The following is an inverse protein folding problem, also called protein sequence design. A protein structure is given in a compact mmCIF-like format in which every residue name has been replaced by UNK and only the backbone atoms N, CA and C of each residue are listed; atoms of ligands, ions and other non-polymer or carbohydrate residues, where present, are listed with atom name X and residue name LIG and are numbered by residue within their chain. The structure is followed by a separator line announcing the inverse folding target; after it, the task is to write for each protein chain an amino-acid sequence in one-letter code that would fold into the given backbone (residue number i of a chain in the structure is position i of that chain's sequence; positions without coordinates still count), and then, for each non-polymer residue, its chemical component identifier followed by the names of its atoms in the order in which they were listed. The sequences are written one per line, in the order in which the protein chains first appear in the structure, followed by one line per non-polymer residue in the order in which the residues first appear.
data_IF_536115285700
#
_entry.id   IF_536115285700
#
_cell.length_a   1.000
_cell.length_b   1.000
_cell.length_c   1.000
_cell.angle_alpha   90.00
_cell.angle_beta   90.00
_cell.angle_gamma   90.00
#
_symmetry.space_group_name_H-M   'P 1'
#
loop_
_entity.id
_entity.type
_entity.pdbx_description
1 polymer ?
#
# COMPACT_ATOMS: atom_id res chain seq x y z
N UNK A 1 16.22 -3.69 16.91
CA UNK A 1 15.81 -2.46 15.64
C UNK A 1 14.71 -3.33 14.90
N UNK A 2 13.30 -3.24 14.93
CA UNK A 2 12.49 -3.47 13.82
C UNK A 2 12.85 -2.78 12.55
N UNK A 3 13.28 -3.30 11.31
CA UNK A 3 13.31 -2.86 9.88
C UNK A 3 12.60 -2.55 9.40
N UNK A 4 12.04 -1.31 9.28
CA UNK A 4 10.13 -1.21 8.34
C UNK A 4 10.12 -2.12 7.39
N UNK A 5 9.02 -2.64 7.63
CA UNK A 5 9.08 -3.61 6.44
C UNK A 5 8.46 -2.76 4.58
N UNK A 6 8.16 -3.42 3.98
CA UNK A 6 7.81 -3.51 2.66
C UNK A 6 6.52 -2.25 2.42
N UNK A 7 5.57 -2.62 3.10
CA UNK A 7 4.26 -1.77 3.51
C UNK A 7 4.42 -0.62 4.45
N UNK A 8 4.95 -0.89 5.06
CA UNK A 8 5.64 0.92 5.71
C UNK A 8 6.52 1.61 5.06
N UNK A 9 7.67 1.00 4.10
CA UNK A 9 8.01 1.51 3.44
C UNK A 9 7.62 2.61 2.34
N UNK A 10 6.25 1.63 1.54
CA UNK A 10 5.02 1.72 0.78
C UNK A 10 4.84 3.07 1.24
N UNK A 11 4.20 3.28 2.67
CA UNK A 11 3.48 4.45 2.72
C UNK A 11 4.28 5.18 3.01
N UNK A 12 5.75 5.56 3.23
CA UNK A 12 6.00 6.16 3.33
C UNK A 12 6.69 7.13 2.15
N UNK A 13 6.39 6.21 1.40
CA UNK A 13 6.81 6.89 -0.24
C UNK A 13 5.51 7.10 -0.64
N UNK A 14 4.19 7.37 -0.52
CA UNK A 14 2.83 7.66 -0.60
C UNK A 14 3.03 9.09 -0.20
N UNK A 15 3.33 9.15 1.30
CA UNK A 15 3.82 10.51 2.18
C UNK A 15 3.98 11.39 1.68
N UNK A 16 5.56 11.07 1.10
CA UNK A 16 6.70 12.22 0.36
C UNK A 16 6.18 12.62 -0.90
N UNK A 17 5.45 11.65 -1.50
CA UNK A 17 4.96 11.85 -3.26
C UNK A 17 3.96 13.23 -2.67
N UNK A 18 3.02 13.19 -1.65
CA UNK A 18 2.05 13.95 -1.79
C UNK A 18 2.74 15.06 -0.84
N UNK A 19 3.49 15.39 -0.51
CA UNK A 19 4.59 16.11 0.31
C UNK A 19 5.77 16.67 -0.59
N UNK A 20 6.03 15.72 -1.41
CA UNK A 20 6.75 16.93 -2.76
C UNK A 20 5.79 17.28 -4.13
N UNK A 21 3.78 17.24 -4.11
CA UNK A 21 3.46 17.94 -4.46
C UNK A 21 2.51 19.08 -3.82
N UNK A 22 3.21 19.13 -2.31
CA UNK A 22 2.80 20.44 -1.61
C UNK A 22 3.98 21.41 -1.48
N UNK A 23 4.93 20.53 -2.06
CA UNK A 23 6.20 21.87 -1.91
C UNK A 23 7.12 21.70 -0.44
N UNK A 24 6.77 20.99 0.41
CA UNK A 24 7.54 20.50 1.64
C UNK A 24 7.95 19.63 1.77
N UNK A 25 9.39 19.46 2.47
CA UNK A 25 9.93 18.96 2.67
C UNK A 25 10.21 17.13 2.89
N UNK A 26 10.60 16.17 2.69
CA UNK A 26 10.17 14.44 2.56
C UNK A 26 10.51 14.59 4.24
N UNK A 27 9.88 14.22 4.50
CA UNK A 27 9.86 12.72 5.95
C UNK A 27 11.00 11.65 6.03
N UNK A 28 12.02 11.08 6.82
CA UNK A 28 12.72 10.59 6.99
C UNK A 28 12.16 9.25 8.44
N UNK A 29 12.41 8.57 8.76
CA UNK A 29 11.96 7.28 9.15
C UNK A 29 12.62 7.54 10.71
N UNK A 30 12.30 7.51 11.76
CA UNK A 30 12.32 7.42 13.07
C UNK A 30 12.30 5.59 13.50
N UNK A 31 13.02 5.19 14.20
CA UNK A 31 13.04 3.88 14.73
C UNK A 31 12.44 4.36 16.43
N UNK A 32 12.38 5.70 17.00
CA UNK A 32 11.69 5.15 18.03
C UNK A 32 10.19 5.79 18.07
N UNK A 33 9.78 6.43 17.03
CA UNK A 33 8.49 6.75 16.16
C UNK A 33 7.96 5.27 16.18
N UNK A 34 8.78 4.70 15.22
CA UNK A 34 7.86 3.39 14.65
C UNK A 34 7.57 2.51 15.75
N UNK A 35 8.48 2.43 16.69
CA UNK A 35 8.22 1.51 18.35
C UNK A 35 7.45 2.09 18.41
N UNK A 36 7.17 3.48 18.60
CA UNK A 36 5.09 4.17 19.42
C UNK A 36 4.33 3.78 18.39
N UNK A 37 4.29 3.86 17.42
CA UNK A 37 3.40 3.76 16.18
C UNK A 37 3.12 2.28 16.29
N UNK A 38 3.64 1.58 16.31
CA UNK A 38 3.90 -0.27 16.29
C UNK A 38 2.94 -0.37 17.52
N UNK A 39 3.48 0.02 19.03
CA UNK A 39 3.17 -0.40 19.96
C UNK A 39 1.46 0.09 19.88
N UNK A 40 1.30 1.39 19.49
CA UNK A 40 -0.15 1.95 19.63
C UNK A 40 -0.97 1.02 18.39
N UNK A 41 -0.80 0.59 16.99
CA UNK A 41 -1.75 -0.36 16.27
C UNK A 41 -1.94 -1.56 17.03
N UNK A 42 -1.12 -1.98 17.26
CA UNK A 42 -0.98 -3.75 18.22
C UNK A 42 -1.74 -3.20 19.70
N UNK A 43 -1.59 -1.93 20.54
CA UNK A 43 -2.88 -1.61 21.08
C UNK A 43 -4.25 -1.57 20.97
N UNK A 44 -4.47 -1.16 20.02
CA UNK A 44 -5.92 -0.78 19.35
C UNK A 44 -6.64 -2.54 18.85
N UNK A 45 -5.81 -2.92 18.25
CA UNK A 45 -6.39 -4.53 17.85
C UNK A 45 -6.38 -5.10 19.01
N UNK A 46 -5.76 -5.24 20.32
CA UNK A 46 -5.82 -6.00 21.67
C UNK A 46 -7.02 -5.50 22.30
N UNK A 47 -7.37 -4.00 22.08
CA UNK A 47 -8.31 -3.52 22.87
C UNK A 47 -9.50 -3.62 22.15
N UNK A 48 -9.55 -4.34 20.91
CA UNK A 48 -10.77 -3.81 20.31
C UNK A 48 -11.16 -2.39 20.16
N UNK A 49 -10.35 -1.77 20.32
CA UNK A 49 -10.73 0.10 20.25
C UNK A 49 -9.92 0.94 19.05
N UNK A 50 -10.34 2.20 18.57
CA UNK A 50 -9.63 3.15 17.57
C UNK A 50 -9.76 4.68 18.42
N UNK A 51 -8.21 5.15 18.87
CA UNK A 51 -8.24 6.28 19.81
C UNK A 51 -6.92 6.58 19.91
N UNK A 52 -6.81 8.06 19.60
CA UNK A 52 -5.51 8.61 19.84
C UNK A 52 -5.19 8.65 21.10
N UNK A 53 -5.96 8.16 21.80
CA UNK A 53 -5.56 8.11 23.34
C UNK A 53 -4.94 6.65 23.84
N UNK A 54 -4.04 6.04 24.22
CA UNK A 54 -3.52 4.92 24.14
C UNK A 54 -3.77 4.10 25.83
N UNK A 55 -3.36 2.95 26.01
CA UNK A 55 -2.94 2.47 26.79
C UNK A 55 -3.01 3.36 28.04
N UNK A 56 -3.72 2.96 29.60
CA UNK A 56 -3.25 3.84 30.25
C UNK A 56 -3.22 5.12 30.21
N UNK A 57 -4.17 6.10 28.99
CA UNK A 57 -4.76 7.47 28.94
C UNK A 57 -3.46 8.17 28.22
N UNK A 58 -2.35 7.52 27.46
CA UNK A 58 -1.16 8.02 27.13
C UNK A 58 -1.45 8.79 25.94
N UNK A 59 -0.69 9.72 25.57
CA UNK A 59 -1.15 10.87 24.46
C UNK A 59 -0.04 10.19 23.75
N UNK A 60 0.22 10.40 22.33
CA UNK A 60 1.20 9.75 20.99
C UNK A 60 2.24 10.32 21.58
N UNK A 61 2.08 11.40 21.93
CA UNK A 61 3.61 12.66 22.34
C UNK A 61 4.00 11.81 23.53
N UNK A 62 3.41 11.15 24.55
CA UNK A 62 3.73 10.62 25.14
C UNK A 62 4.04 8.41 24.92
N UNK A 63 3.74 8.30 24.37
CA UNK A 63 3.99 6.63 23.41
C UNK A 63 5.01 7.22 23.10
N UNK A 64 5.65 7.82 22.43
CA UNK A 64 7.00 8.91 21.60
C UNK A 64 8.51 8.61 22.44
N UNK A 65 7.46 9.50 23.28
CA UNK A 65 8.69 9.35 24.52
C UNK A 65 9.34 7.94 25.28
N UNK A 66 8.16 7.28 25.51
CA UNK A 66 8.28 6.13 26.05
C UNK A 66 9.11 5.23 25.01
N UNK A 67 8.85 5.26 24.03
CA UNK A 67 9.39 4.62 22.87
C UNK A 67 10.94 4.93 22.37
N UNK A 68 11.36 6.20 23.59
CA UNK A 68 13.35 6.93 23.20
C UNK A 68 13.24 8.38 22.63
N UNK A 69 12.06 8.46 21.89
CA UNK A 69 12.14 9.42 20.86
C UNK A 69 11.99 10.96 21.71
N UNK A 70 13.89 11.20 21.84
CA UNK A 70 14.25 13.15 22.44
C UNK A 70 13.58 13.97 21.78
N UNK A 71 12.52 14.50 23.05
CA UNK A 71 11.97 15.75 22.42
C UNK A 71 13.08 16.89 23.52
N UNK A 72 13.96 17.75 22.39
CA UNK A 72 14.87 18.77 22.29
C UNK A 72 14.95 20.30 21.67
N UNK A 73 14.97 21.03 22.35
CA UNK A 73 14.84 22.24 21.40
C UNK A 73 14.10 22.66 21.20
N UNK A 74 13.77 22.89 19.64
CA UNK A 74 12.74 23.24 19.05
C UNK A 74 12.06 21.51 18.27
N UNK A 75 10.44 21.67 18.81
CA UNK A 75 10.26 20.42 18.67
C UNK A 75 8.78 20.73 18.05
N UNK A 76 8.21 19.44 17.49
CA UNK A 76 6.86 19.48 17.40
C UNK A 76 6.26 17.55 17.02
N UNK A 77 5.38 17.43 17.42
CA UNK A 77 4.43 16.08 17.37
C UNK A 77 3.27 16.27 16.69
N UNK A 78 2.58 15.04 16.15
CA UNK A 78 1.41 14.76 15.47
C UNK A 78 1.21 13.53 15.62
N UNK A 79 0.03 13.09 15.29
CA UNK A 79 -0.61 11.40 14.98
C UNK A 79 -1.63 11.58 13.76
N UNK A 80 -1.68 11.11 13.31
CA UNK A 80 -2.56 10.02 12.63
C UNK A 80 -2.77 8.58 12.32
N UNK A 81 -4.20 8.17 12.46
CA UNK A 81 -4.59 6.46 12.41
C UNK A 81 -5.85 6.59 11.42
N UNK A 82 -5.58 5.43 10.58
CA UNK A 82 -6.73 5.03 10.38
C UNK A 82 -6.94 3.12 10.28
N UNK A 83 -7.72 2.99 9.43
CA UNK A 83 -8.10 1.28 9.71
C UNK A 83 -8.89 0.85 8.65
N UNK A 84 -8.98 0.13 8.16
CA UNK A 84 -9.80 -0.38 7.09
C UNK A 84 -10.39 -1.54 7.09
N UNK A 85 -11.17 -2.95 7.16
CA UNK A 85 -11.28 -4.02 6.96
C UNK A 85 -10.95 -4.74 5.61
N UNK A 86 -9.65 -5.56 5.91
CA UNK A 86 -8.82 -6.40 4.90
C UNK A 86 -9.57 -7.18 4.07
N UNK A 87 -8.80 -7.24 2.37
CA UNK A 87 -9.45 -7.99 1.61
C UNK A 87 -8.59 -9.26 1.23
N UNK A 88 -7.10 -8.27 1.42
CA UNK A 88 -5.97 -9.34 1.04
C UNK A 88 -6.10 -10.50 0.45
N UNK A 89 -5.92 -10.91 -0.84
CA UNK A 89 -6.24 -12.41 -1.57
C UNK A 89 -4.95 -12.20 -2.19
N UNK A 90 -3.78 -10.95 -2.25
CA UNK A 90 -2.38 -11.25 -2.75
C UNK A 90 -1.66 -9.90 -2.19
N UNK A 91 -1.80 -9.71 -0.61
CA UNK A 91 -1.13 -8.85 -0.08
C UNK A 91 -1.69 -8.03 0.26
N UNK A 92 -1.12 -6.87 0.90
CA UNK A 92 -1.75 -5.80 1.79
C UNK A 92 -1.51 -4.83 0.76
N UNK A 93 -0.87 -4.26 -0.65
CA UNK A 93 -0.85 -2.84 -1.34
C UNK A 93 -1.72 -2.11 -1.04
N UNK A 94 -2.93 -2.75 -1.60
CA UNK A 94 -4.50 -1.52 -1.75
C UNK A 94 -4.75 -1.53 -0.16
N UNK A 95 -4.83 -2.49 0.80
CA UNK A 95 -5.08 -1.71 2.04
C UNK A 95 -4.16 -0.44 2.20
N UNK A 96 -2.82 -0.28 2.15
CA UNK A 96 -2.15 0.68 2.52
C UNK A 96 -1.86 1.69 1.59
N UNK A 97 -2.50 1.77 0.76
CA UNK A 97 -3.00 2.59 -0.73
C UNK A 97 -4.39 3.05 0.03
N UNK A 98 -5.31 2.68 0.25
CA UNK A 98 -6.59 2.83 0.68
C UNK A 98 -6.73 3.70 2.12
N UNK A 99 -5.51 3.05 3.24
CA UNK A 99 -5.43 3.85 4.53
C UNK A 99 -5.02 5.24 3.72
N UNK A 100 -3.77 5.19 3.31
CA UNK A 100 -3.28 6.70 2.87
C UNK A 100 -4.20 7.63 2.46
N UNK A 101 -5.26 7.02 1.26
CA UNK A 101 -6.16 8.02 0.70
C UNK A 101 -7.38 8.26 1.84
N UNK A 102 -7.21 7.78 2.58
CA UNK A 102 -8.78 7.96 3.73
C UNK A 102 -7.91 9.31 4.18
N UNK A 103 -6.93 8.87 5.00
CA UNK A 103 -5.93 9.87 5.85
C UNK A 103 -5.75 11.35 5.04
N UNK A 104 -5.35 11.06 3.85
CA UNK A 104 -5.58 12.34 3.10
C UNK A 104 -6.49 13.18 2.29
N UNK A 105 -7.50 12.26 2.10
CA UNK A 105 -9.24 12.65 2.40
C UNK A 105 -9.48 13.72 3.46
N UNK A 106 -8.97 13.23 4.48
CA UNK A 106 -9.58 14.14 5.99
C UNK A 106 -8.93 15.39 5.93
N UNK A 107 -9.13 16.43 6.14
CA UNK A 107 -8.56 17.91 6.19
C UNK A 107 -7.37 17.57 7.28
N UNK A 108 -8.25 17.46 8.63
CA UNK A 108 -7.00 17.03 9.46
C UNK A 108 -6.17 16.14 9.41
N UNK A 109 -6.17 15.16 9.10
CA UNK A 109 -4.83 14.09 9.14
C UNK A 109 -4.08 14.52 7.42
N UNK A 110 -4.50 15.28 6.91
CA UNK A 110 -4.17 15.84 5.51
C UNK A 110 -3.06 16.51 6.15
N UNK A 111 -3.44 17.55 7.15
CA UNK A 111 -2.84 18.94 7.81
C UNK A 111 -1.53 18.65 8.37
N UNK A 112 -1.57 17.34 8.79
CA UNK A 112 -0.33 16.22 9.78
C UNK A 112 0.36 16.20 8.40
N UNK A 113 0.08 15.25 7.61
CA UNK A 113 1.00 15.07 6.55
C UNK A 113 1.53 15.98 5.40
N UNK A 114 0.95 17.05 5.68
CA UNK A 114 1.59 17.68 4.81
C UNK A 114 2.11 18.83 5.82
N UNK A 115 2.17 19.00 7.11
CA UNK A 115 2.86 20.09 7.77
C UNK A 115 4.75 19.73 8.04
N UNK A 116 4.90 20.99 7.25
CA UNK A 116 6.58 21.58 7.13
C UNK A 116 6.97 21.41 7.77
N UNK A 117 6.45 21.55 9.32
CA UNK A 117 7.30 21.59 10.15
C UNK A 117 8.14 20.29 10.72
N UNK A 118 7.33 19.40 10.58
CA UNK A 118 7.79 17.78 10.43
C UNK A 118 9.24 17.29 9.45
N UNK A 119 9.85 15.96 10.51
CA UNK A 119 11.02 16.21 9.45
C UNK A 119 11.25 14.39 9.62
N UNK A 120 10.84 13.76 10.39
CA UNK A 120 10.68 12.78 10.81
C UNK A 120 9.04 12.06 10.85
N UNK A 121 8.90 10.77 10.91
CA UNK A 121 8.23 9.99 10.80
C UNK A 121 8.51 8.41 11.43
N UNK A 122 7.44 8.24 12.04
CA UNK A 122 7.20 6.29 12.52
C UNK A 122 5.78 6.14 11.70
N UNK A 123 6.03 4.69 11.48
CA UNK A 123 4.87 4.56 10.66
C UNK A 123 4.25 2.81 11.22
N UNK A 124 3.63 2.84 11.28
CA UNK A 124 3.13 1.25 11.39
C UNK A 124 2.11 0.54 10.48
N UNK A 125 2.08 -0.47 10.21
CA UNK A 125 1.15 -1.43 9.56
C UNK A 125 0.30 -2.64 10.13
N UNK A 126 -0.13 -2.40 10.74
CA UNK A 126 -0.68 -4.00 11.90
C UNK A 126 -1.76 -4.84 11.27
N UNK A 127 -2.33 -5.46 11.30
CA UNK A 127 -3.19 -6.38 10.83
C UNK A 127 -3.55 -7.48 11.88
N UNK A 128 -5.07 -7.17 12.17
CA UNK A 128 -5.23 -7.76 13.64
C UNK A 128 -6.89 -8.63 13.15
N UNK A 129 -7.46 -8.81 14.24
CA UNK A 129 -9.33 -8.77 13.98
C UNK A 129 -9.32 -7.45 14.95
N UNK A 130 -10.54 -6.73 14.35
CA UNK A 130 -10.97 -5.76 14.91
C UNK A 130 -12.77 -5.73 14.93
N UNK A 131 -13.44 -6.03 15.66
CA UNK A 131 -14.82 -6.05 15.70
C UNK A 131 -15.17 -7.70 14.98
N UNK A 132 -14.83 -8.57 15.11
CA UNK A 132 -14.40 -9.99 14.44
C UNK A 132 -14.59 -9.55 12.81
N UNK A 133 -13.88 -8.69 12.48
CA UNK A 133 -13.30 -8.80 10.96
C UNK A 133 -12.00 -9.14 11.17
N UNK A 134 -10.98 -9.30 10.09
CA UNK A 134 -9.45 -8.92 9.68
C UNK A 134 -9.55 -7.76 9.10
N UNK A 135 -8.77 -6.63 10.01
CA UNK A 135 -8.70 -5.18 9.72
C UNK A 135 -7.22 -5.29 9.73
N UNK A 136 -6.75 -3.83 8.53
CA UNK A 136 -5.46 -2.99 8.97
C UNK A 136 -5.55 -1.79 9.21
N UNK A 137 -4.50 -1.50 10.36
CA UNK A 137 -4.21 -0.51 11.20
C UNK A 137 -2.82 0.24 10.68
N UNK A 138 -3.51 1.23 10.40
CA UNK A 138 -1.68 2.22 10.81
C UNK A 138 -1.78 3.27 11.31
N UNK A 139 -0.47 3.68 12.09
CA UNK A 139 -0.02 4.81 12.56
C UNK A 139 0.60 5.61 12.08
N UNK A 140 0.11 6.80 11.92
CA UNK A 140 1.62 7.81 11.38
C UNK A 140 2.01 8.91 12.83
N UNK A 141 3.29 8.34 13.37
CA UNK A 141 3.54 9.03 14.24
C UNK A 141 4.87 10.32 13.99
N UNK A 142 4.38 11.37 13.09
CA UNK A 142 4.80 12.56 13.12
C UNK A 142 5.75 13.29 14.14
N UNK A 143 7.10 13.61 13.32
CA UNK A 143 8.21 14.47 14.33
C UNK A 143 9.17 15.24 13.51
N UNK A 144 9.14 16.52 14.68
CA UNK A 144 10.63 17.43 14.32
C UNK A 144 11.22 17.33 15.78
N UNK A 145 12.40 16.93 16.00
CA UNK A 145 13.22 17.55 17.42
C UNK A 145 14.46 18.06 16.89
N UNK A 146 15.21 19.23 17.72
CA UNK A 146 16.21 19.54 17.60
C UNK A 146 16.24 20.28 16.01
N UNK A 147 17.42 19.92 15.93
CA UNK A 147 17.83 20.64 13.99
C UNK A 147 18.76 19.73 13.03
N UNK A 148 18.38 18.18 13.51
CA UNK A 148 18.92 17.35 12.58
C UNK A 148 18.10 17.52 11.31
N UNK A 149 19.01 17.57 10.54
CA UNK A 149 18.46 17.28 8.51
C UNK A 149 18.43 16.27 7.81
N UNK A 150 17.22 15.22 7.30
CA UNK A 150 18.06 14.19 6.26
C UNK A 150 18.38 14.49 5.33
N UNK A 151 19.43 13.63 4.78
CA UNK A 151 19.44 12.58 3.12
C UNK A 151 18.46 11.88 3.78
N UNK A 152 17.36 11.26 2.50
CA UNK A 152 16.42 10.12 2.80
C UNK A 152 16.18 9.77 1.28
N UNK A 153 15.61 8.19 1.08
CA UNK A 153 15.46 7.79 0.15
C UNK A 153 15.20 6.54 0.37
N UNK A 154 15.04 6.08 -1.07
CA UNK A 154 14.70 4.45 -1.40
C UNK A 154 15.39 4.00 -2.49
N UNK A 155 16.29 2.59 -2.23
CA UNK A 155 17.10 2.74 -3.15
C UNK A 155 16.32 1.17 -4.37
N UNK A 156 15.65 0.87 -5.41
CA UNK A 156 14.53 -0.05 -5.72
C UNK A 156 15.06 -0.41 -7.60
N UNK A 157 14.54 -1.46 -7.70
CA UNK A 157 14.37 -2.42 -9.37
C UNK A 157 12.82 -1.81 -9.87
N UNK A 158 13.00 -1.18 -10.12
CA UNK A 158 11.52 -0.35 -10.70
C UNK A 158 11.03 -1.59 -11.99
N UNK A 159 10.02 -2.13 -11.37
CA UNK A 159 9.65 -3.64 -12.05
C UNK A 159 8.66 -3.21 -13.14
N UNK A 160 7.52 -2.66 -12.61
CA UNK A 160 6.38 -1.59 -13.71
C UNK A 160 6.74 -0.90 -14.54
N UNK A 161 7.74 -0.35 -14.06
CA UNK A 161 7.74 1.33 -15.02
C UNK A 161 7.44 2.49 -14.29
N UNK A 162 7.01 2.59 -13.24
CA UNK A 162 6.38 3.79 -13.06
C UNK A 162 7.20 4.90 -12.27
N UNK A 163 7.92 4.27 -11.87
CA UNK A 163 9.49 5.19 -11.23
C UNK A 163 9.30 5.11 -10.16
N UNK A 164 8.24 5.09 -9.12
CA UNK A 164 7.64 4.62 -7.83
C UNK A 164 7.76 2.89 -7.09
N UNK A 165 8.44 3.18 -5.95
CA UNK A 165 8.89 2.01 -4.97
C UNK A 165 7.40 1.26 -4.52
N UNK A 166 7.41 0.22 -4.89
CA UNK A 166 6.16 -0.43 -4.99
C UNK A 166 6.97 -1.60 -3.90
N UNK A 167 5.51 -2.17 -3.33
CA UNK A 167 6.44 -3.42 -1.87
C UNK A 167 6.90 -4.89 -2.99
N UNK A 168 8.21 -5.31 -2.35
CA UNK A 168 8.84 -6.39 -3.36
C UNK A 168 9.92 -5.52 -4.30
N UNK A 169 9.87 -3.95 -4.31
CA UNK A 169 11.22 -3.77 -5.01
C UNK A 169 12.28 -3.25 -4.54
N UNK A 170 12.67 -3.51 -2.84
CA UNK A 170 13.76 -3.15 -2.08
C UNK A 170 15.00 -3.46 -2.43
N UNK A 171 15.71 -2.78 -2.80
CA UNK A 171 16.99 -3.49 -2.91
C UNK A 171 17.42 -3.19 -1.21
N UNK A 172 18.12 -3.89 -0.43
CA UNK A 172 18.52 -4.21 0.50
C UNK A 172 20.24 -4.31 0.64
N UNK A 173 20.71 -4.12 1.30
CA UNK A 173 22.32 -3.87 1.79
C UNK A 173 23.39 -2.88 1.01
N UNK A 174 22.45 -2.43 0.01
CA UNK A 174 22.86 -1.19 -0.16
C UNK A 174 23.33 0.06 0.95
N UNK A 175 25.49 -0.01 0.43
CA UNK A 175 26.18 0.98 1.31
C UNK A 175 25.68 1.97 0.85
N UNK A 176 24.93 3.47 1.12
CA UNK A 176 25.06 5.19 1.16
C UNK A 176 25.81 5.64 1.43
N UNK A 177 26.80 6.66 0.62
CA UNK A 177 27.87 7.00 1.55
C UNK A 177 27.66 8.38 1.20
N UNK A 178 27.77 9.68 1.84
CA UNK A 178 27.78 10.93 1.16
C UNK A 178 29.06 11.55 2.08
N UNK A 179 30.18 11.93 1.13
CA UNK A 179 30.70 13.00 0.78
C UNK A 179 30.84 14.55 0.94
N UNK A 180 31.44 15.30 2.11
CA UNK A 180 31.43 16.71 1.72
C UNK A 180 32.66 17.30 0.96
N UNK A 181 33.08 18.45 0.81
CA UNK A 181 34.21 19.18 0.15
C UNK A 181 34.74 18.86 1.21
N UNK A 182 34.76 18.92 2.30
CA UNK A 182 35.90 19.15 3.47
C UNK A 182 36.77 17.14 3.43
N UNK A 183 36.14 16.44 3.27
CA UNK A 183 36.45 14.89 2.88
C UNK A 183 35.90 14.12 4.33
N UNK A 184 34.33 14.97 4.84
CA UNK A 184 34.20 14.22 5.97
C UNK A 184 32.64 13.19 5.23
N UNK A 185 32.83 11.66 5.83
CA UNK A 185 32.56 10.94 4.98
C UNK A 185 31.31 10.44 6.59
N UNK A 186 29.58 10.59 5.72
CA UNK A 186 28.96 9.84 6.68
C UNK A 186 28.30 8.52 5.61
N UNK A 187 27.84 7.55 6.35
CA UNK A 187 27.51 6.15 5.79
C UNK A 187 26.23 5.45 6.54
N UNK A 188 25.74 4.99 5.99
CA UNK A 188 24.25 4.05 6.44
C UNK A 188 23.79 3.30 4.92
N UNK A 189 22.89 2.05 5.29
CA UNK A 189 22.76 1.17 4.83
C UNK A 189 21.48 0.78 4.26
N UNK A 190 20.98 0.75 3.21
CA UNK A 190 19.68 0.31 2.76
C UNK A 190 18.71 -0.62 3.40
N UNK A 191 17.37 -0.60 4.44
CA UNK A 191 16.40 -1.58 4.83
C UNK A 191 16.63 -2.78 3.69
N UNK A 192 15.76 -3.79 4.07
CA UNK A 192 15.83 -5.02 3.39
C UNK A 192 14.42 -4.48 2.27
N UNK A 193 13.73 -3.72 2.46
CA UNK A 193 12.59 -2.72 1.75
C UNK A 193 13.44 -1.88 0.81
N UNK A 194 14.58 -1.51 1.06
CA UNK A 194 15.54 -0.79 0.28
C UNK A 194 15.72 0.96 1.22
N UNK A 195 14.56 1.33 2.15
CA UNK A 195 14.75 2.73 2.45
C UNK A 195 16.38 2.90 3.03
N UNK A 196 16.41 4.49 3.24
CA UNK A 196 17.36 5.17 4.19
C UNK A 196 17.19 6.05 4.45
N UNK A 197 17.86 6.67 5.69
CA UNK A 197 17.78 7.80 5.99
C UNK A 197 19.58 8.18 6.52
N UNK A 198 19.82 9.50 6.03
CA UNK A 198 20.86 10.00 6.72
C UNK A 198 21.36 11.46 7.24
N UNK A 199 21.23 11.64 8.97
CA UNK A 199 21.52 12.95 9.39
C UNK A 199 22.84 13.68 9.01
N UNK A 200 22.53 14.56 8.73
CA UNK A 200 23.84 15.92 8.24
C UNK A 200 23.68 16.71 8.30
N UNK A 201 24.70 17.86 8.30
CA UNK A 201 24.72 19.10 8.70
C UNK A 201 24.62 20.22 7.08
N UNK A 202 24.07 20.78 7.05
CA UNK A 202 24.00 22.10 5.73
C UNK A 202 25.27 21.92 5.12
N UNK A 203 25.33 21.66 3.54
CA UNK A 203 26.76 21.19 2.94
C UNK A 203 26.23 20.65 1.40
N UNK A 204 26.96 20.73 0.89
CA UNK A 204 27.06 19.88 -0.85
C UNK A 204 27.53 18.29 -0.31
N UNK A 205 26.72 17.78 -1.17
CA UNK A 205 27.61 16.03 -0.81
C UNK A 205 27.40 15.52 -2.05
N UNK A 206 28.66 14.25 -2.19
CA UNK A 206 28.80 13.61 -3.18
C UNK A 206 28.09 12.08 -2.41
N UNK A 207 26.94 11.99 -2.88
CA UNK A 207 26.33 10.34 -1.98
C UNK A 207 26.75 8.77 -3.04
N UNK A 208 27.20 8.62 -2.71
CA UNK A 208 26.98 7.18 -3.61
C UNK A 208 27.04 6.20 -2.80
N UNK A 209 26.45 5.09 -4.15
CA UNK A 209 25.67 4.14 -3.99
C UNK A 209 26.37 3.09 -4.24
N UNK A 210 26.64 2.26 -3.31
CA UNK A 210 27.82 0.74 -3.83
C UNK A 210 27.17 -0.26 -2.67
N UNK A 211 27.26 -1.52 -3.93
CA UNK A 211 27.10 -2.55 -3.31
C UNK A 211 27.73 -4.31 -3.92
N UNK A 212 27.69 -5.07 -3.63
CA UNK A 212 28.36 -5.98 -3.98
C UNK A 212 27.45 -6.67 -5.74
N UNK A 213 26.70 -6.45 -5.76
CA UNK A 213 25.29 -6.59 -7.29
C UNK A 213 25.65 -5.60 -7.72
N UNK A 214 26.10 -4.38 -7.03
CA UNK A 214 25.27 -2.78 -8.25
C UNK A 214 26.89 -2.07 -8.58
N UNK A 215 26.58 -1.66 -9.35
CA UNK A 215 27.73 -0.68 -10.25
C UNK A 215 27.25 0.65 -9.40
N UNK A 216 29.00 0.96 -8.96
CA UNK A 216 28.54 2.30 -8.39
C UNK A 216 28.03 3.39 -8.82
N UNK A 217 26.86 3.86 -8.37
CA UNK A 217 26.16 5.25 -9.17
C UNK A 217 26.96 6.33 -7.78
N UNK A 218 27.07 7.44 -8.26
CA UNK A 218 27.18 8.84 -7.99
C UNK A 218 26.67 9.57 -7.94
N UNK A 219 25.57 10.72 -7.00
CA UNK A 219 24.76 11.80 -6.94
C UNK A 219 25.28 12.67 -5.97
N UNK A 220 24.66 14.10 -6.43
CA UNK A 220 25.05 15.21 -5.94
C UNK A 220 23.39 15.54 -4.81
N UNK A 221 23.74 15.80 -3.56
CA UNK A 221 22.91 16.13 -2.64
C UNK A 221 23.03 17.77 -2.35
N UNK A 222 22.12 18.77 -1.78
CA UNK A 222 22.47 19.61 -1.45
C UNK A 222 21.40 19.63 -0.13
N UNK A 223 22.13 19.53 1.06
CA UNK A 223 21.40 20.04 2.87
C UNK A 223 21.48 21.42 2.88
N UNK A 224 20.03 22.13 2.82
CA UNK A 224 20.47 23.23 3.21
C UNK A 224 19.47 23.74 4.41
N UNK A 225 18.20 24.15 4.66
CA UNK A 225 17.62 24.23 5.82
C UNK A 225 16.21 22.69 5.76
N UNK A 226 16.50 22.17 5.50
CA UNK A 226 15.36 21.38 4.81
C UNK A 226 15.92 19.98 4.48
N UNK A 227 14.77 18.63 4.77
CA UNK A 227 15.49 17.03 4.51
C UNK A 227 15.26 17.41 2.69
N UNK A 228 15.86 15.78 2.28
CA UNK A 228 16.19 15.82 1.11
C UNK A 228 16.15 14.72 0.40
N UNK A 229 15.24 14.27 -0.38
CA UNK A 229 15.00 12.67 -1.02
C UNK A 229 16.14 12.43 -2.37
N UNK A 230 16.59 11.39 -2.12
CA UNK A 230 17.39 10.84 -3.35
C UNK A 230 17.53 9.21 -3.71
N UNK A 231 16.42 9.08 -3.97
CA UNK A 231 16.34 7.66 -4.58
C UNK A 231 17.55 7.11 -5.51
N UNK A 232 17.72 5.83 -5.64
CA UNK A 232 18.25 5.15 -6.45
C UNK A 232 17.61 3.99 -7.39
N UNK A 233 17.16 4.24 -8.47
CA UNK A 233 16.16 3.72 -9.20
C UNK A 233 16.95 2.82 -10.20
N UNK A 234 16.61 1.88 -10.78
CA UNK A 234 17.70 0.57 -11.52
C UNK A 234 18.67 0.82 -11.48
N UNK A 235 18.95 0.26 -10.38
CA UNK A 235 20.77 0.48 -10.48
C UNK A 235 21.78 -0.24 -11.17
N UNK A 236 22.18 -0.68 -12.50
CA UNK A 236 23.07 -1.07 -13.01
C UNK A 236 23.84 -2.37 -12.58
N UNK A 237 23.23 -3.84 -12.56
CA UNK A 237 23.61 -5.18 -11.68
C UNK A 237 25.05 -5.36 -12.41
N UNK A 238 25.97 -5.58 -11.63
CA UNK A 238 27.27 -6.20 -12.04
C UNK A 238 27.13 -7.79 -12.10
N UNK A 239 26.30 -8.27 -11.33
CA UNK A 239 26.07 -9.89 -11.39
C UNK A 239 24.80 -10.10 -10.72
N UNK A 240 23.99 -11.28 -11.74
CA UNK A 240 23.01 -11.67 -11.05
C UNK A 240 21.61 -10.50 -11.30
N UNK A 241 20.93 -10.90 -10.31
CA UNK A 241 19.69 -10.22 -9.28
C UNK A 241 20.06 -10.09 -7.87
N UNK A 242 19.63 -8.81 -7.53
CA UNK A 242 19.57 -8.67 -6.25
C UNK A 242 18.30 -9.60 -5.79
N UNK A 243 17.70 -10.21 -5.03
CA UNK A 243 16.81 -10.52 -4.85
C UNK A 243 16.35 -9.23 -3.85
N UNK A 244 15.17 -9.12 -3.69
CA UNK A 244 13.86 -8.44 -3.00
C UNK A 244 13.82 -9.36 -2.05
N UNK A 245 14.78 -8.15 -0.88
CA UNK A 245 14.80 -8.80 0.42
C UNK A 245 13.49 -8.52 1.49
N UNK A 246 12.44 -7.91 1.13
CA UNK A 246 11.22 -7.76 1.59
C UNK A 246 10.11 -8.04 0.84
N UNK A 247 9.21 -9.37 0.81
CA UNK A 247 7.95 -9.02 0.92
C UNK A 247 7.06 -8.38 1.62
N UNK A 248 5.49 -8.17 0.86
CA UNK A 248 4.78 -7.34 1.83
C UNK A 248 4.59 -8.61 3.09
N UNK A 249 4.42 -9.61 3.11
CA UNK A 249 4.48 -10.59 4.20
C UNK A 249 5.29 -10.16 5.24
N UNK A 250 6.34 -10.30 5.58
CA UNK A 250 7.15 -10.21 6.61
C UNK A 250 6.55 -9.10 7.82
N UNK A 251 5.10 -9.58 8.79
CA UNK A 251 4.67 -9.52 10.18
C UNK A 251 5.12 -10.48 10.78
N UNK A 252 6.25 -10.30 11.28
CA UNK A 252 6.99 -11.29 12.43
C UNK A 252 6.19 -11.51 13.75
N UNK A 253 5.59 -12.37 14.26
CA UNK A 253 5.26 -13.50 15.17
C UNK A 253 5.59 -12.65 16.47
N UNK A 254 4.84 -12.57 17.44
CA UNK A 254 5.11 -12.39 18.89
C UNK A 254 4.07 -13.40 19.85
N UNK A 255 4.37 -14.39 20.53
CA UNK A 255 2.91 -15.04 21.32
C UNK A 255 2.19 -14.53 22.29
N UNK A 256 1.34 -15.39 22.85
CA UNK A 256 1.01 -15.93 23.46
C UNK A 256 -0.39 -16.80 23.53
N UNK A 257 -0.83 -17.25 24.88
CA UNK A 257 -1.20 -18.92 25.03
C UNK A 257 -2.56 -19.21 25.01
N UNK A 258 -2.67 -20.52 24.01
CA UNK A 258 -3.81 -21.00 23.95
C UNK A 258 -4.77 -21.68 25.01
N UNK A 259 -6.58 -21.83 24.85
CA UNK A 259 -6.84 -23.05 25.02
C UNK A 259 -7.73 -23.47 24.43
N UNK A 260 -7.31 -25.10 24.45
CA UNK A 260 -8.43 -26.36 24.55
C UNK A 260 -8.81 -26.82 23.47
N UNK A 261 -8.42 -27.82 22.81
CA UNK A 261 -8.69 -28.62 21.91
C UNK A 261 -10.38 -29.31 22.68
N UNK A 262 -11.18 -29.95 21.35
CA UNK A 262 -11.14 -31.24 21.54
C UNK A 262 -10.86 -32.23 20.32
N UNK A 263 -10.97 -32.83 20.07
CA UNK A 263 -10.42 -34.28 19.16
C UNK A 263 -11.02 -34.61 17.40
N UNK A 264 -10.13 -34.85 16.73
CA UNK A 264 -9.78 -36.15 15.99
C UNK A 264 -10.76 -36.17 14.97
N UNK A 265 -11.04 -36.16 14.05
CA UNK A 265 -11.38 -37.06 12.57
C UNK A 265 -10.19 -36.75 11.77
N UNK A 266 -9.69 -38.06 11.51
CA UNK A 266 -8.63 -38.47 9.99
C UNK A 266 -9.60 -38.15 8.96
N UNK A 267 -9.35 -37.03 8.15
CA UNK A 267 -8.95 -37.36 6.86
C UNK A 267 -7.84 -36.86 6.22
N UNK A 268 -7.47 -37.54 4.34
CA UNK A 268 -6.27 -37.80 4.18
C UNK A 268 -6.55 -37.01 2.77
N UNK A 269 -5.06 -35.92 2.13
CA UNK A 269 -5.00 -35.59 1.01
C UNK A 269 -5.49 -34.79 0.51
N UNK A 270 -5.08 -33.30 0.41
CA UNK A 270 -5.28 -32.45 -0.77
C UNK A 270 -6.47 -32.20 -1.53
N UNK A 271 -6.89 -30.87 -1.21
CA UNK A 271 -7.59 -30.21 -2.28
C UNK A 271 -8.19 -29.07 -1.86
N UNK A 272 -7.77 -27.70 -2.19
CA UNK A 272 -7.44 -26.10 -2.40
C UNK A 272 -9.34 -25.89 -2.91
N UNK A 273 -10.97 -26.82 -2.38
CA UNK A 273 -11.45 -25.95 -3.05
C UNK A 273 -13.27 -25.86 -2.51
N UNK A 274 -12.81 -24.89 -1.22
CA UNK A 274 -13.76 -24.99 -0.19
C UNK A 274 -14.26 -23.71 -0.15
N UNK A 275 -13.61 -22.56 -0.60
CA UNK A 275 -14.06 -21.29 -0.86
C UNK A 275 -14.95 -21.01 -1.54
N UNK A 276 -15.07 -21.33 -2.98
CA UNK A 276 -16.12 -20.82 -4.00
C UNK A 276 -17.63 -21.53 -3.78
N UNK A 277 -17.56 -22.39 -2.80
CA UNK A 277 -19.22 -23.40 -2.49
C UNK A 277 -19.31 -22.54 -1.27
N UNK A 278 -18.51 -21.91 -0.10
CA UNK A 278 -18.71 -21.01 0.53
C UNK A 278 -19.57 -19.29 -0.34
N UNK A 279 -18.58 -18.74 -1.21
CA UNK A 279 -19.39 -18.12 -2.04
C UNK A 279 -20.86 -17.95 -1.87
N UNK A 280 -21.26 -19.32 -2.70
CA UNK A 280 -22.64 -19.27 -3.16
C UNK A 280 -23.50 -20.65 -2.24
N UNK A 281 -22.86 -21.26 -1.43
CA UNK A 281 -23.53 -22.41 -0.87
C UNK A 281 -24.43 -21.55 0.53
N UNK A 282 -24.12 -20.44 1.27
CA UNK A 282 -24.32 -20.48 2.42
C UNK A 282 -25.06 -19.15 3.08
N UNK A 283 -25.96 -18.18 1.89
CA UNK A 283 -26.40 -17.14 2.75
C UNK A 283 -27.82 -17.42 1.85
N UNK A 284 -29.12 -17.57 2.96
CA UNK A 284 -30.23 -17.15 3.06
C UNK A 284 -31.03 -16.24 3.26
N UNK A 285 -30.81 -15.46 2.17
CA UNK A 285 -31.30 -13.94 2.26
C UNK A 285 -32.06 -13.85 0.73
N UNK A 286 -33.04 -13.06 0.88
CA UNK A 286 -33.82 -13.18 0.00
C UNK A 286 -33.45 -12.32 -1.08
N UNK A 287 -33.79 -13.83 -2.41
CA UNK A 287 -33.66 -12.87 -3.83
C UNK A 287 -34.65 -12.11 -4.00
N UNK A 288 -34.88 -10.76 -5.11
CA UNK A 288 -35.71 -10.64 -5.37
C UNK A 288 -35.74 -10.03 -6.99
N UNK A 289 -36.13 -10.44 -7.62
CA UNK A 289 -35.98 -9.80 -9.18
C UNK A 289 -36.88 -8.88 -9.38
N UNK A 290 -37.32 -7.90 -10.07
CA UNK A 290 -38.23 -7.18 -10.07
C UNK A 290 -38.41 -6.44 -11.64
N UNK A 291 -39.14 -6.46 -12.30
CA UNK A 291 -39.04 -5.82 -13.80
C UNK A 291 -40.50 -4.55 -13.26
N UNK A 292 -40.36 -3.69 -13.39
CA UNK A 292 -41.24 -2.62 -13.67
C UNK A 292 -41.02 -1.82 -15.22
N UNK A 293 -42.00 -1.23 -15.58
CA UNK A 293 -42.79 -0.47 -16.52
C UNK A 293 -43.05 -1.48 -18.00
N UNK A 294 -43.53 -0.83 -18.84
CA UNK A 294 -44.32 -1.18 -20.21
C UNK A 294 -43.33 -0.67 -21.37
N UNK A 295 -43.01 -1.47 -22.47
CA UNK A 295 -42.41 -0.98 -23.53
C UNK A 295 -40.27 -0.95 -23.52
N UNK A 296 -40.08 -0.91 -24.32
CA UNK A 296 -38.54 -0.05 -24.20
C UNK A 296 -37.83 0.49 -23.21
N UNK A 297 -38.37 1.01 -22.02
CA UNK A 297 -37.88 1.59 -21.15
C UNK A 297 -38.00 1.07 -19.69
N UNK A 298 -37.90 -0.45 -19.56
CA UNK A 298 -38.01 -1.25 -18.36
C UNK A 298 -36.74 -1.48 -17.77
N UNK A 299 -37.13 -0.65 -16.49
CA UNK A 299 -35.81 -0.73 -15.22
C UNK A 299 -35.48 -2.69 -14.49
N UNK A 300 -34.34 -3.15 -14.97
CA UNK A 300 -34.36 -4.42 -13.85
C UNK A 300 -33.74 -3.96 -12.69
N UNK A 301 -34.17 -4.80 -11.58
CA UNK A 301 -33.81 -4.57 -10.32
C UNK A 301 -33.06 -5.75 -9.91
N UNK A 302 -32.02 -5.65 -9.29
CA UNK A 302 -31.74 -6.81 -8.36
C UNK A 302 -31.44 -6.21 -7.23
N UNK A 303 -32.00 -7.03 -6.39
CA UNK A 303 -32.16 -6.67 -4.79
C UNK A 303 -31.21 -8.13 -3.90
N UNK A 304 -30.12 -7.95 -3.32
CA UNK A 304 -29.66 -8.59 -2.45
C UNK A 304 -29.70 -7.75 -0.81
N UNK A 305 -30.00 -8.38 0.12
CA UNK A 305 -29.67 -7.85 1.11
C UNK A 305 -30.15 -6.34 1.48
N UNK A 306 -30.94 -5.78 1.27
CA UNK A 306 -31.50 -4.68 1.15
C UNK A 306 -30.70 -3.67 0.10
N UNK A 307 -29.60 -4.08 -0.98
CA UNK A 307 -28.79 -3.27 -1.82
C UNK A 307 -29.67 -3.64 -3.13
N UNK A 308 -29.90 -2.80 -4.01
CA UNK A 308 -30.49 -2.52 -5.16
C UNK A 308 -30.05 -2.05 -6.68
N UNK A 309 -29.29 -2.74 -7.16
CA UNK A 309 -28.67 -2.52 -8.44
C UNK A 309 -30.09 -2.39 -9.82
N UNK A 310 -29.82 -1.14 -10.43
CA UNK A 310 -30.29 -0.73 -11.10
C UNK A 310 -30.22 -0.76 -12.70
N UNK A 311 -30.64 -1.34 -13.80
CA UNK A 311 -29.93 -1.23 -14.55
C UNK A 311 -31.18 -0.52 -15.78
N UNK A 312 -30.59 0.47 -16.50
CA UNK A 312 -31.58 1.08 -17.54
C UNK A 312 -31.75 0.64 -19.10
N UNK A 313 -30.64 -0.34 -19.27
CA UNK A 313 -31.15 -0.73 -20.67
C UNK A 313 -30.18 -1.86 -20.73
N UNK A 314 -30.70 -3.12 -21.32
CA UNK A 314 -30.57 -4.44 -22.56
C UNK A 314 -29.67 -5.31 -21.32
N UNK A 315 -30.01 -5.75 -20.70
CA UNK A 315 -29.35 -7.19 -20.25
C UNK A 315 -30.03 -8.56 -21.17
N UNK A 316 -29.63 -9.18 -22.01
CA UNK A 316 -30.21 -10.53 -22.72
C UNK A 316 -30.60 -11.30 -21.75
N UNK A 317 -31.55 -12.29 -21.35
CA UNK A 317 -32.34 -12.49 -20.66
C UNK A 317 -32.08 -14.31 -20.17
N UNK A 318 -30.68 -14.18 -20.86
CA UNK A 318 -29.81 -15.67 -20.85
C UNK A 318 -28.34 -15.22 -20.74
N UNK A 319 -27.41 -15.44 -19.68
CA UNK A 319 -26.31 -15.29 -19.68
C UNK A 319 -25.89 -16.88 -19.14
N UNK A 320 -25.92 -17.38 -20.55
CA UNK A 320 -25.41 -18.59 -20.24
C UNK A 320 -25.27 -19.32 -21.62
N UNK A 321 -23.98 -18.76 -21.81
CA UNK A 321 -22.65 -19.55 -22.79
C UNK A 321 -21.84 -18.52 -23.50
N UNK A 322 -20.39 -19.01 -22.19
CA UNK A 322 -19.35 -19.00 -22.10
C UNK A 322 -18.47 -17.75 -23.65
N UNK A 323 -18.59 -18.45 -24.75
CA UNK A 323 -17.89 -17.54 -25.96
C UNK A 323 -18.81 -16.51 -25.88
N UNK A 324 -19.92 -16.38 -25.46
CA UNK A 324 -20.37 -14.93 -26.18
C UNK A 324 -20.28 -13.45 -25.16
N UNK A 325 -19.89 -14.00 -23.85
CA UNK A 325 -20.12 -13.41 -23.24
C UNK A 325 -18.79 -12.28 -22.98
N UNK A 326 -17.37 -12.79 -23.78
CA UNK A 326 -16.26 -11.99 -24.18
C UNK A 326 -16.79 -10.92 -24.78
N UNK A 327 -17.26 -11.40 -25.54
CA UNK A 327 -17.33 -10.35 -27.05
C UNK A 327 -18.29 -9.05 -26.68
N UNK A 328 -19.62 -9.75 -25.57
CA UNK A 328 -20.46 -8.82 -25.17
C UNK A 328 -19.63 -7.73 -24.32
N UNK A 329 -18.54 -7.96 -23.59
CA UNK A 329 -18.00 -7.63 -22.47
C UNK A 329 -17.31 -6.34 -23.25
N UNK A 330 -16.59 -6.88 -23.95
CA UNK A 330 -15.80 -6.01 -25.09
C UNK A 330 -16.41 -5.19 -26.01
N UNK A 331 -17.48 -5.52 -26.71
CA UNK A 331 -18.40 -4.08 -27.49
C UNK A 331 -19.09 -3.49 -26.68
N UNK A 332 -18.86 -3.52 -24.83
CA UNK A 332 -19.90 -2.87 -24.10
C UNK A 332 -18.52 -1.46 -23.47
N UNK A 333 -17.50 -2.12 -23.55
CA UNK A 333 -16.01 -1.35 -23.41
C UNK A 333 -16.24 -0.53 -24.53
N UNK A 334 -16.06 -0.77 -25.80
CA UNK A 334 -16.22 -0.06 -27.04
C UNK A 334 -16.61 0.92 -27.04
N UNK A 335 -18.27 0.18 -26.77
CA UNK A 335 -19.16 1.35 -26.94
C UNK A 335 -19.26 2.68 -25.84
N UNK A 336 -18.43 2.25 -24.55
CA UNK A 336 -18.72 3.19 -23.23
C UNK A 336 -17.16 4.28 -23.35
N UNK A 337 -16.36 3.56 -23.88
CA UNK A 337 -15.02 4.27 -24.49
C UNK A 337 -15.36 5.61 -25.51
N UNK A 338 -16.25 5.11 -26.67
CA UNK A 338 -16.81 5.56 -28.14
C UNK A 338 -18.09 6.39 -27.35
N UNK A 339 -18.50 6.14 -26.64
CA UNK A 339 -20.22 7.24 -26.07
C UNK A 339 -19.04 8.17 -25.36
N UNK A 340 -18.08 8.01 -24.21
CA UNK A 340 -16.97 9.26 -23.85
C UNK A 340 -16.70 10.35 -24.60
N UNK A 341 -16.01 9.18 -25.88
CA UNK A 341 -15.16 10.00 -26.85
C UNK A 341 -16.24 11.69 -27.51
N UNK A 342 -17.24 10.88 -27.73
CA UNK A 342 -17.89 11.84 -28.32
C UNK A 342 -18.88 13.19 -27.32
N UNK A 343 -18.62 13.09 -26.29
CA UNK A 343 -18.89 14.13 -25.38
C UNK A 343 -17.94 14.76 -24.48
N UNK A 344 -16.66 14.57 -24.62
CA UNK A 344 -15.21 15.45 -24.50
C UNK A 344 -14.65 15.68 -25.11
N UNK A 345 -13.95 17.39 -24.91
CA UNK A 345 -13.27 17.54 -25.93
C UNK A 345 -11.78 16.95 -26.17
N UNK A 346 -11.19 16.46 -27.59
CA UNK A 346 -10.20 15.64 -27.84
C UNK A 346 -8.63 15.78 -27.00
N UNK A 347 -8.70 17.38 -26.58
CA UNK A 347 -7.48 18.00 -25.88
C UNK A 347 -7.20 17.72 -23.98
N UNK A 348 -7.90 17.06 -23.84
CA UNK A 348 -7.98 16.57 -21.96
C UNK A 348 -7.26 15.67 -21.70
N UNK A 349 -5.56 16.19 -21.24
CA UNK A 349 -4.64 15.15 -20.67
C UNK A 349 -5.65 13.36 -19.56
N UNK A 350 -6.56 14.11 -19.01
CA UNK A 350 -7.39 13.04 -18.38
C UNK A 350 -8.10 11.79 -18.98
N UNK A 351 -8.02 12.11 -20.33
CA UNK A 351 -8.77 11.14 -21.34
C UNK A 351 -7.81 9.99 -21.74
N UNK A 352 -6.63 10.39 -21.42
CA UNK A 352 -5.51 8.78 -21.80
C UNK A 352 -5.59 8.09 -20.86
N UNK A 353 -5.32 8.67 -19.11
CA UNK A 353 -5.39 7.76 -17.93
C UNK A 353 -6.45 7.08 -17.75
N UNK A 354 -7.50 7.73 -18.08
CA UNK A 354 -9.20 6.94 -17.71
C UNK A 354 -9.23 5.74 -18.12
N UNK A 355 -9.16 6.02 -20.00
CA UNK A 355 -9.20 5.12 -21.08
C UNK A 355 -8.19 4.00 -21.19
N UNK A 356 -7.02 4.61 -20.72
CA UNK A 356 -6.32 2.91 -20.17
C UNK A 356 -6.03 2.11 -18.85
N UNK A 357 -6.47 3.41 -18.12
CA UNK A 357 -6.68 2.19 -16.79
C UNK A 357 -7.98 1.17 -17.28
N UNK A 358 -9.22 2.19 -17.54
CA UNK A 358 -10.27 0.80 -18.13
C UNK A 358 -9.73 -0.47 -18.88
N UNK A 359 -9.01 -0.01 -20.27
CA UNK A 359 -8.20 -1.06 -20.84
C UNK A 359 -7.73 -2.02 -20.49
N UNK A 360 -6.28 -1.19 -19.19
CA UNK A 360 -5.86 -2.55 -18.31
C UNK A 360 -6.60 -3.02 -17.43
N UNK A 361 -7.83 -2.81 -17.17
CA UNK A 361 -8.59 -3.50 -16.06
C UNK A 361 -9.06 -4.70 -16.99
N UNK A 362 -9.59 -4.51 -17.73
CA UNK A 362 -10.53 -5.56 -18.83
C UNK A 362 -9.24 -6.64 -19.60
N UNK A 363 -8.21 -5.99 -19.70
CA UNK A 363 -6.80 -6.89 -20.27
C UNK A 363 -6.72 -7.47 -18.82
N UNK A 364 -6.27 -7.40 -17.49
CA UNK A 364 -6.07 -8.19 -16.48
C UNK A 364 -7.34 -9.47 -16.31
N UNK A 365 -8.74 -8.62 -16.77
CA UNK A 365 -9.81 -9.89 -16.35
C UNK A 365 -9.50 -10.79 -17.14
N UNK A 366 -9.45 -10.39 -18.93
CA UNK A 366 -9.36 -11.00 -19.84
C UNK A 366 -8.36 -12.13 -19.77
N UNK A 367 -6.92 -11.69 -19.22
CA UNK A 367 -5.97 -12.66 -19.09
C UNK A 367 -6.22 -13.57 -18.25
N UNK A 368 -6.86 -13.31 -16.99
CA UNK A 368 -7.31 -14.03 -16.15
C UNK A 368 -8.34 -15.28 -16.36
N UNK A 369 -9.05 -15.08 -17.45
CA UNK A 369 -9.89 -15.75 -18.09
C UNK A 369 -9.29 -17.06 -18.98
N UNK A 370 -7.77 -16.04 -19.91
CA UNK A 370 -7.52 -17.23 -20.76
C UNK A 370 -6.61 -17.98 -20.18
N UNK A 371 -5.80 -17.73 -18.75
CA UNK A 371 -4.99 -18.60 -18.05
C UNK A 371 -5.79 -19.52 -17.61
N UNK A 372 -7.28 -19.42 -17.01
CA UNK A 372 -7.81 -20.43 -16.71
C UNK A 372 -8.87 -21.62 -17.90
N UNK A 373 -8.67 -20.72 -19.17
CA UNK A 373 -9.04 -21.81 -19.94
C UNK A 373 -8.10 -22.63 -20.62
N UNK A 374 -6.60 -22.35 -20.63
CA UNK A 374 -5.25 -22.89 -20.72
C UNK A 374 -5.49 -23.86 -20.00
N UNK A 375 -6.09 -24.06 -18.71
CA UNK A 375 -5.96 -25.15 -17.79
C UNK A 375 -7.09 -26.09 -17.31
N UNK A 376 -7.66 -26.11 -19.26
CA UNK A 376 -8.98 -26.75 -19.40
C UNK A 376 -9.12 -28.66 -20.30
N UNK A 377 -7.78 -28.28 -20.71
CA UNK A 377 -7.29 -29.46 -22.09
C UNK A 377 -6.49 -30.18 -21.62
N UNK A 378 -6.57 -30.75 -20.30
CA UNK A 378 -5.70 -31.93 -19.96
C UNK A 378 -6.19 -32.64 -19.06
N UNK A 379 -7.51 -33.31 -19.53
CA UNK A 379 -8.16 -34.43 -18.72
C UNK A 379 -8.71 -35.20 -19.21
N UNK A 380 -8.93 -35.58 -20.80
CA UNK A 380 -9.98 -36.92 -21.40
C UNK A 380 -8.55 -37.28 -22.79
N UNK A 381 -8.15 -37.95 -22.20
CA UNK A 381 -7.59 -39.38 -23.22
C UNK A 381 -7.33 -40.26 -21.94
N UNK A 382 -7.96 -41.28 -22.17
CA UNK A 382 -8.23 -42.27 -21.22
C UNK A 382 -9.49 -43.15 -21.18
#
# INVERSE_FOLDING_TARGET
MTQHNANEQYLLELINAERAKAGVQPLAFDNDLSEAAEGHDKWMLATDTFSHTGSGGTSPTTRMKNAGYVLSGSWATGENIAWATTRAPTGYVDEVKLLHTNLMNSSGHRANILNANFREVGLAFEVGDYQGRSSAFVTEDFAKSGTDLFLTGVAFDDKDGDRFYDPGEGLGAITVTAKNSAGQTFKTTTSAAGGYDLVLKPGTYTVTFSGANIATTTKTATIGTKNVKSDLIDPVMKSGSLAATASAEDSGSGASPAPATPTTGQDTGTNTKTWLADFFGHRSGTRGFTESGDGAGKQHTLAFDGDHFQFSKGLPTKLATVPDASDHVHQAVEKAVAALHDHLPADNPMFGDAADAAQSTVNKILAQIAEHSNHQTADFVG
#
